data_IF_342588737425
#
_entry.id   IF_342588737425
#
_cell.length_a   1.000
_cell.length_b   1.000
_cell.length_c   1.000
_cell.angle_alpha   90.00
_cell.angle_beta   90.00
_cell.angle_gamma   90.00
#
_symmetry.space_group_name_H-M   'P 1'
#
loop_
_entity.id
_entity.type
_entity.pdbx_description
1 polymer ?
#
# COMPACT_ATOMS: atom_id res chain seq x y z
N UNK A 1 -14.74 0.45 19.62
CA UNK A 1 -15.11 -0.91 19.03
C UNK A 1 -13.36 -1.41 18.49
N UNK A 2 -12.94 -2.30 18.46
CA UNK A 2 -11.90 -2.91 18.05
C UNK A 2 -12.29 -3.48 16.66
N UNK A 3 -11.13 -3.28 15.46
CA UNK A 3 -11.13 -3.49 14.22
C UNK A 3 -9.56 -4.37 14.13
N UNK A 4 -9.62 -5.09 13.53
CA UNK A 4 -8.26 -5.75 12.77
C UNK A 4 -8.20 -5.74 11.99
N UNK A 5 -7.37 -5.54 11.12
CA UNK A 5 -7.23 -5.15 9.34
C UNK A 5 -5.67 -5.69 9.28
N UNK A 6 -5.64 -6.53 7.93
CA UNK A 6 -4.11 -6.87 7.36
C UNK A 6 -3.81 -5.94 6.61
N UNK A 7 -3.10 -5.99 6.19
CA UNK A 7 -2.45 -5.02 5.02
C UNK A 7 -1.34 -5.29 4.35
N UNK A 8 -1.82 -5.77 3.20
CA UNK A 8 -0.84 -7.18 1.84
C UNK A 8 -0.41 -5.51 1.16
N UNK A 9 0.75 -5.80 0.85
CA UNK A 9 1.51 -4.68 0.00
C UNK A 9 2.52 -5.48 -1.18
N UNK A 10 2.79 -4.99 -2.05
CA UNK A 10 3.89 -6.02 -2.95
C UNK A 10 3.95 -7.01 -3.36
N UNK A 11 2.90 -7.60 -4.32
CA UNK A 11 2.45 -8.69 -3.98
C UNK A 11 3.03 -9.42 -5.06
N UNK A 12 3.79 -8.78 -5.91
CA UNK A 12 4.64 -9.30 -6.93
C UNK A 12 4.42 -10.37 -7.56
N UNK A 13 3.09 -10.98 -8.01
CA UNK A 13 2.73 -12.07 -8.08
C UNK A 13 2.70 -13.48 -7.40
N UNK A 14 2.90 -12.86 -5.96
CA UNK A 14 2.76 -13.83 -4.90
C UNK A 14 0.92 -13.69 -4.41
N UNK A 15 0.32 -14.37 -4.62
CA UNK A 15 -0.99 -14.84 -4.42
C UNK A 15 -1.35 -16.02 -4.40
N UNK A 16 -2.17 -16.65 -3.25
CA UNK A 16 -2.06 -17.73 -3.78
C UNK A 16 -4.03 -18.17 -2.82
N UNK A 17 -4.92 -19.12 -3.42
CA UNK A 17 -6.04 -19.54 -2.99
C UNK A 17 -5.63 -19.45 -0.87
N UNK A 18 -4.83 -20.14 -0.84
CA UNK A 18 -4.20 -20.42 0.53
C UNK A 18 -3.89 -19.08 1.20
N UNK A 19 -4.10 -17.94 0.73
CA UNK A 19 -4.13 -16.69 1.40
C UNK A 19 -5.52 -16.33 1.52
N UNK A 20 -6.55 -16.71 1.16
CA UNK A 20 -7.77 -16.37 1.79
C UNK A 20 -7.97 -16.85 3.25
N UNK A 21 -7.70 -18.39 2.80
CA UNK A 21 -7.58 -19.21 3.93
C UNK A 21 -6.97 -18.79 5.40
N UNK A 22 -5.95 -18.31 5.25
CA UNK A 22 -4.73 -17.76 6.55
C UNK A 22 -5.58 -16.05 6.55
N UNK A 23 -5.97 -15.62 5.73
CA UNK A 23 -6.79 -14.05 6.39
C UNK A 23 -8.22 -14.33 7.18
N UNK A 24 -8.57 -15.97 6.87
CA UNK A 24 -10.36 -16.20 7.63
C UNK A 24 -9.51 -16.98 9.51
N UNK A 25 -8.48 -17.55 8.81
CA UNK A 25 -7.60 -18.17 10.27
C UNK A 25 -7.50 -16.88 11.01
N UNK A 26 -6.59 -15.88 10.69
CA UNK A 26 -6.00 -14.35 10.88
C UNK A 26 -7.31 -13.71 11.83
N UNK A 27 -8.77 -13.91 11.46
CA UNK A 27 -10.08 -13.46 11.91
C UNK A 27 -9.62 -11.58 11.77
N UNK A 28 -9.64 -11.40 10.93
CA UNK A 28 -9.11 -10.09 10.10
C UNK A 28 -10.85 -9.45 9.81
N UNK A 29 -10.76 -8.35 10.01
CA UNK A 29 -11.89 -7.74 9.59
C UNK A 29 -12.01 -7.14 8.34
N UNK A 30 -11.15 -6.33 7.64
CA UNK A 30 -10.77 -5.61 6.63
C UNK A 30 -9.65 -6.35 6.08
N UNK A 31 -9.25 -5.74 4.86
CA UNK A 31 -7.68 -6.52 3.74
C UNK A 31 -7.95 -5.12 3.10
N UNK A 32 -6.60 -4.88 3.64
CA UNK A 32 -6.24 -3.28 2.77
C UNK A 32 -4.72 -3.35 1.48
N UNK A 33 -4.99 -3.63 0.39
CA UNK A 33 -3.79 -3.71 -0.56
C UNK A 33 -3.35 -2.50 -0.78
N UNK A 34 -1.93 -2.58 -0.81
CA UNK A 34 -1.34 -1.21 -1.55
C UNK A 34 -0.53 -1.36 -2.58
N UNK A 35 -1.07 -2.30 -3.56
CA UNK A 35 -0.49 -2.48 -4.75
C UNK A 35 0.45 -3.51 -4.94
N UNK A 36 0.97 -3.22 -6.37
CA UNK A 36 2.58 -3.52 -6.94
C UNK A 36 1.51 -5.43 -7.05
N UNK A 37 0.54 -6.23 -7.60
CA UNK A 37 0.03 -7.39 -7.63
C UNK A 37 0.51 -7.94 -8.59
N UNK A 38 1.41 -7.27 -9.35
CA UNK A 38 2.73 -7.84 -10.88
C UNK A 38 2.45 -6.90 -11.77
N UNK A 39 3.34 -6.95 -12.74
CA UNK A 39 3.42 -6.37 -13.96
C UNK A 39 2.13 -6.51 -14.92
N UNK A 40 1.06 -5.61 -15.01
CA UNK A 40 -0.54 -5.77 -15.00
C UNK A 40 -0.94 -7.09 -15.07
N UNK A 41 -0.72 -8.08 -13.64
CA UNK A 41 -1.14 -8.97 -13.63
C UNK A 41 -2.71 -9.30 -13.19
N UNK A 42 -3.63 -9.67 -14.56
CA UNK A 42 -4.97 -9.20 -13.98
C UNK A 42 -5.30 -10.68 -13.45
N UNK A 43 -5.08 -11.70 -13.35
CA UNK A 43 -5.11 -13.34 -12.76
C UNK A 43 -5.07 -12.92 -11.41
N UNK A 44 -3.64 -12.12 -10.88
CA UNK A 44 -3.52 -12.32 -9.25
C UNK A 44 -5.03 -10.95 -8.60
N UNK A 45 -5.28 -9.87 -9.92
CA UNK A 45 -6.26 -8.78 -9.22
C UNK A 45 -7.78 -9.23 -9.17
N UNK A 46 -7.76 -10.62 -9.85
CA UNK A 46 -9.12 -11.45 -10.20
C UNK A 46 -8.90 -12.01 -9.19
N UNK A 47 -8.14 -13.00 -8.20
CA UNK A 47 -8.25 -13.73 -7.03
C UNK A 47 -8.33 -12.50 -5.84
N UNK A 48 -7.43 -11.17 -5.47
CA UNK A 48 -7.62 -10.66 -4.87
C UNK A 48 -9.70 -10.22 -4.85
N UNK A 49 -10.19 -9.77 -5.78
CA UNK A 49 -11.12 -9.47 -6.35
C UNK A 49 -12.33 -10.35 -5.46
N UNK A 50 -11.80 -11.76 -5.39
CA UNK A 50 -12.96 -12.94 -5.19
C UNK A 50 -12.41 -13.10 -3.60
N UNK A 51 -12.11 -12.36 -2.95
CA UNK A 51 -11.51 -12.68 -1.81
C UNK A 51 -12.62 -12.25 -0.95
N UNK A 52 -13.71 -13.25 -0.66
CA UNK A 52 -14.62 -12.81 0.33
C UNK A 52 -14.35 -12.17 1.81
N UNK A 53 -13.78 -11.50 1.92
CA UNK A 53 -13.15 -10.42 3.04
C UNK A 53 -14.04 -8.87 2.75
N UNK A 54 -14.20 -7.54 3.09
CA UNK A 54 -14.07 -6.49 3.53
C UNK A 54 -12.79 -6.40 2.73
N UNK A 55 -12.85 -4.65 1.54
CA UNK A 55 -11.37 -5.09 1.52
C UNK A 55 -11.36 -3.10 0.88
N UNK A 56 -10.41 -2.50 0.97
CA UNK A 56 -9.86 -1.48 -0.06
C UNK A 56 -8.42 -1.63 -1.14
N UNK A 57 -8.51 -1.39 -2.46
CA UNK A 57 -7.58 -1.74 -3.06
C UNK A 57 -6.60 -0.28 -3.38
N UNK A 58 -5.81 0.30 -3.37
CA UNK A 58 -5.17 1.13 -4.78
C UNK A 58 -3.88 0.22 -5.26
N UNK A 59 -3.90 0.85 -6.44
CA UNK A 59 -2.91 0.05 -7.78
C UNK A 59 -1.61 0.69 -8.07
N UNK A 60 -0.45 -0.37 -7.73
CA UNK A 60 0.44 0.17 -7.62
C UNK A 60 1.20 0.46 -9.21
N UNK A 61 2.50 0.84 -9.10
CA UNK A 61 3.11 1.45 -10.15
C UNK A 61 3.87 0.09 -11.61
N UNK A 62 3.47 -0.93 -10.69
CA UNK A 62 3.45 -2.55 -11.27
C UNK A 62 2.76 -2.62 -11.93
N UNK A 63 1.26 -2.60 -11.70
CA UNK A 63 -0.27 -2.56 -12.02
C UNK A 63 -0.72 -1.49 -13.37
N UNK A 64 0.20 -1.03 -14.04
CA UNK A 64 0.27 0.08 -15.22
C UNK A 64 1.99 0.19 -15.63
N UNK A 65 2.56 -0.95 -15.25
CA UNK A 65 4.03 -0.77 -15.71
C UNK A 65 4.03 -0.84 -17.26
N UNK A 66 2.95 -1.65 -18.34
CA UNK A 66 2.96 -2.03 -19.73
C UNK A 66 2.07 -0.03 -20.58
N UNK A 67 1.37 0.04 -19.52
CA UNK A 67 0.34 1.20 -19.88
C UNK A 67 0.91 2.86 -19.33
N UNK A 68 1.89 2.81 -18.35
CA UNK A 68 1.97 4.34 -17.46
C UNK A 68 3.01 4.89 -18.66
N UNK A 69 4.35 3.56 -19.12
CA UNK A 69 5.56 4.28 -19.47
C UNK A 69 5.66 4.16 -21.21
N UNK A 70 6.47 4.99 -21.86
CA UNK A 70 7.16 4.42 -22.87
C UNK A 70 7.66 3.01 -23.04
N UNK A 71 8.88 2.94 -22.35
CA UNK A 71 9.55 1.89 -22.51
C UNK A 71 8.30 0.64 -22.07
N UNK A 72 7.62 0.44 -21.17
CA UNK A 72 6.83 -0.23 -20.50
C UNK A 72 5.97 -0.51 -21.96
N UNK A 73 5.00 0.26 -22.64
CA UNK A 73 4.41 -0.22 -23.70
C UNK A 73 5.14 -0.59 -24.66
N UNK A 74 6.25 -0.12 -24.87
CA UNK A 74 7.40 -0.84 -26.06
C UNK A 74 7.30 -2.74 -25.76
N UNK A 75 7.59 -3.08 -24.15
CA UNK A 75 7.74 -4.07 -24.25
C UNK A 75 6.66 -5.36 -23.39
N UNK A 76 5.67 -4.77 -23.63
CA UNK A 76 4.23 -5.11 -23.51
C UNK A 76 4.26 -6.93 -23.85
N UNK A 77 4.00 -7.84 -23.23
CA UNK A 77 3.78 -9.15 -23.85
C UNK A 77 2.75 -9.13 -24.63
N UNK A 78 1.88 -8.48 -24.25
CA UNK A 78 0.52 -9.16 -25.31
C UNK A 78 0.14 -7.54 -25.90
N UNK A 79 -0.76 -7.57 -26.89
CA UNK A 79 -1.28 -6.47 -28.29
C UNK A 79 -1.66 -5.47 -27.14
N UNK A 80 -1.70 -4.99 -26.62
CA UNK A 80 -2.25 -3.84 -26.41
C UNK A 80 -3.37 -3.15 -27.24
N UNK A 81 -3.38 -2.89 -28.20
CA UNK A 81 -4.67 -3.01 -29.12
C UNK A 81 -5.98 -3.84 -28.99
N UNK A 82 -5.52 -5.00 -28.41
CA UNK A 82 -6.82 -6.12 -28.54
C UNK A 82 -7.14 -5.82 -26.54
N UNK A 83 -5.89 -5.66 -25.74
CA UNK A 83 -5.69 -6.29 -24.27
C UNK A 83 -5.96 -4.63 -23.66
N UNK A 84 -6.92 -4.31 -22.72
CA UNK A 84 -6.55 -3.24 -21.82
C UNK A 84 -6.42 -3.92 -20.61
N UNK A 85 -5.15 -4.18 -20.05
CA UNK A 85 -5.24 -4.95 -19.13
C UNK A 85 -5.14 -4.37 -17.88
N UNK A 86 -5.14 -2.96 -17.94
CA UNK A 86 -5.14 -1.93 -16.99
C UNK A 86 -6.53 -1.78 -16.82
N UNK A 87 -7.20 -1.88 -17.15
CA UNK A 87 -8.72 -1.43 -17.46
C UNK A 87 -9.01 -2.43 -16.68
N UNK A 88 -9.15 -3.67 -17.21
CA UNK A 88 -9.51 -4.69 -16.77
C UNK A 88 -8.97 -5.22 -15.13
N UNK A 89 -8.43 -4.85 -14.97
CA UNK A 89 -7.92 -4.69 -13.38
C UNK A 89 -8.63 -3.67 -12.74
N UNK A 90 -8.65 -2.34 -13.20
CA UNK A 90 -9.79 -1.90 -12.78
C UNK A 90 -11.36 -2.27 -12.41
N UNK A 91 -12.11 -2.91 -13.63
CA UNK A 91 -13.33 -3.25 -13.86
C UNK A 91 -13.44 -4.20 -13.08
N UNK A 92 -12.34 -5.11 -12.69
CA UNK A 92 -12.20 -6.52 -11.30
C UNK A 92 -12.63 -5.61 -10.13
N UNK A 93 -11.77 -4.89 -9.37
CA UNK A 93 -11.73 -4.31 -8.94
C UNK A 93 -13.09 -3.62 -8.25
N UNK A 94 -13.62 -2.76 -9.96
CA UNK A 94 -14.42 -1.94 -9.29
C UNK A 94 -14.65 -1.05 -8.23
N UNK A 95 -16.05 -0.97 -7.25
CA UNK A 95 -15.81 0.02 -5.83
C UNK A 95 -14.68 -0.06 -5.01
N UNK A 96 -13.85 -1.45 -5.06
CA UNK A 96 -12.95 -1.63 -3.54
C UNK A 96 -11.50 -0.78 -4.03
N UNK A 97 -11.56 -0.43 -5.30
CA UNK A 97 -10.09 0.18 -5.75
C UNK A 97 -10.72 1.99 -5.39
N UNK A 98 -9.86 2.46 -4.51
CA UNK A 98 -10.00 3.63 -3.58
C UNK A 98 -8.80 4.49 -4.59
N UNK A 99 -7.81 4.53 -5.53
CA UNK A 99 -7.01 5.11 -5.88
C UNK A 99 -7.13 6.68 -6.34
N UNK A 100 -7.47 7.87 -5.48
CA UNK A 100 -8.32 8.72 -6.50
C UNK A 100 -9.48 8.88 -5.81
N UNK A 101 -10.17 8.50 -5.23
CA UNK A 101 -11.67 7.75 -4.16
C UNK A 101 -11.54 7.56 -2.71
N UNK A 102 -12.08 6.83 -2.37
CA UNK A 102 -12.68 6.53 -1.12
C UNK A 102 -13.83 5.62 -1.13
N UNK A 103 -13.44 4.71 -0.23
CA UNK A 103 -14.36 3.43 0.43
C UNK A 103 -15.03 4.14 1.57
N UNK A 104 -16.53 3.73 1.83
CA UNK A 104 -16.93 4.09 3.26
C UNK A 104 -17.38 2.48 3.95
N UNK A 105 -17.14 2.64 5.20
CA UNK A 105 -17.17 1.11 6.05
C UNK A 105 -17.96 1.83 7.36
N UNK A 106 -19.60 2.00 6.85
CA UNK A 106 -20.71 2.81 7.81
C UNK A 106 -20.53 1.88 9.59
N UNK A 107 -20.76 0.58 9.05
CA UNK A 107 -20.38 -0.39 10.44
C UNK A 107 -19.13 -0.31 11.53
N UNK A 108 -18.42 0.21 10.89
CA UNK A 108 -16.85 0.42 11.68
C UNK A 108 -16.90 2.10 11.55
N UNK A 109 -18.04 2.99 11.40
CA UNK A 109 -17.36 4.68 11.24
C UNK A 109 -16.37 4.88 10.85
N UNK A 110 -15.71 3.94 9.67
CA UNK A 110 -14.53 4.14 9.22
C UNK A 110 -14.45 4.93 7.63
N UNK A 111 -13.72 5.74 6.95
CA UNK A 111 -13.91 5.65 5.64
C UNK A 111 -11.64 5.65 5.12
N UNK A 112 -11.86 4.46 4.56
CA UNK A 112 -10.62 4.59 3.58
C UNK A 112 -10.57 5.45 2.02
N UNK A 113 -9.51 6.20 2.32
CA UNK A 113 -9.35 7.14 1.08
C UNK A 113 -7.93 6.72 0.42
N UNK A 114 -7.92 6.81 -0.63
CA UNK A 114 -6.83 6.52 -1.45
C UNK A 114 -6.09 7.93 -1.91
N UNK A 115 -4.91 7.93 -1.95
CA UNK A 115 -3.87 8.65 -2.54
C UNK A 115 -3.60 8.46 -4.35
N UNK A 116 -2.27 8.98 -4.89
CA UNK A 116 -2.15 8.79 -6.31
C UNK A 116 -2.00 7.11 -6.28
N UNK A 117 -2.94 6.85 -7.25
CA UNK A 117 -2.86 5.42 -7.60
C UNK A 117 -1.35 4.67 -8.84
N UNK A 118 -0.90 4.01 -9.20
CA UNK A 118 0.33 3.68 -9.97
C UNK A 118 1.44 4.83 -9.65
N UNK A 119 1.53 5.32 -8.02
CA UNK A 119 2.87 6.03 -7.95
C UNK A 119 3.85 5.25 -8.19
N UNK A 120 4.72 5.67 -9.05
CA UNK A 120 6.80 5.15 -8.69
C UNK A 120 7.37 5.98 -7.57
N UNK A 121 6.83 6.86 -6.36
CA UNK A 121 7.26 7.67 -6.19
C UNK A 121 8.46 9.36 -6.69
N UNK A 122 8.92 9.62 -5.32
CA UNK A 122 10.02 10.86 -5.95
C UNK A 122 8.77 12.57 -6.01
N UNK A 123 9.98 13.23 -5.90
CA UNK A 123 9.86 14.53 -6.08
C UNK A 123 9.24 15.33 -7.88
N UNK A 124 9.14 14.32 -8.52
CA UNK A 124 9.28 14.85 -9.55
C UNK A 124 7.47 13.99 -10.30
N UNK A 125 6.73 14.80 -11.32
CA UNK A 125 5.80 14.64 -11.94
C UNK A 125 5.62 13.35 -12.70
N UNK A 126 6.11 12.76 -13.28
CA UNK A 126 6.07 11.66 -13.92
C UNK A 126 5.13 11.51 -14.87
N UNK A 127 4.81 10.52 -15.82
CA UNK A 127 3.78 9.74 -16.51
C UNK A 127 2.97 10.95 -16.92
N UNK A 128 3.21 12.38 -17.31
CA UNK A 128 2.06 13.34 -17.48
C UNK A 128 1.03 12.98 -18.06
N UNK A 129 1.12 12.34 -19.45
CA UNK A 129 0.12 11.89 -20.28
C UNK A 129 -0.84 11.15 -19.50
N UNK A 130 -0.28 9.69 -19.06
CA UNK A 130 -0.81 8.99 -18.49
C UNK A 130 -2.19 9.44 -17.46
N UNK A 131 -1.31 10.33 -16.20
CA UNK A 131 -2.37 10.86 -15.46
C UNK A 131 -3.64 12.22 -15.83
N UNK A 132 -2.96 12.33 -17.07
CA UNK A 132 -3.85 13.44 -17.33
C UNK A 132 -4.98 13.44 -18.27
N UNK A 133 -4.53 12.07 -18.98
CA UNK A 133 -5.73 11.44 -19.79
C UNK A 133 -6.68 10.06 -19.26
N UNK A 134 -6.04 9.75 -18.19
CA UNK A 134 -6.94 9.25 -17.29
C UNK A 134 -7.59 9.41 -16.46
N UNK A 135 -7.06 10.75 -15.51
CA UNK A 135 -7.73 11.21 -14.47
C UNK A 135 -8.33 12.84 -14.80
N UNK A 136 -7.33 13.66 -15.89
CA UNK A 136 -7.68 14.90 -15.52
C UNK A 136 -6.64 15.74 -15.01
N UNK A 137 -5.55 14.58 -13.96
CA UNK A 137 -4.79 15.60 -12.74
C UNK A 137 -3.28 15.69 -13.96
N UNK A 138 -3.01 16.68 -13.97
CA UNK A 138 -1.47 17.26 -14.69
C UNK A 138 -0.40 17.88 -13.99
N UNK A 139 -0.63 17.84 -12.56
CA UNK A 139 0.77 17.81 -11.51
C UNK A 139 0.74 17.45 -10.34
N UNK A 140 1.52 17.76 -9.13
CA UNK A 140 1.30 17.20 -7.90
C UNK A 140 0.11 18.39 -6.99
N UNK A 141 0.21 19.23 -7.24
CA UNK A 141 -0.50 19.91 -6.42
C UNK A 141 -2.61 19.59 -7.06
N UNK A 142 -2.51 19.30 -8.22
CA UNK A 142 -4.02 19.12 -8.60
C UNK A 142 -4.49 17.25 -8.02
N UNK A 143 -2.88 16.81 -8.23
CA UNK A 143 -2.73 15.33 -7.42
C UNK A 143 -3.54 15.41 -5.88
N UNK A 144 -2.97 16.04 -5.00
CA UNK A 144 -3.10 16.72 -3.47
C UNK A 144 -4.26 17.49 -3.51
N UNK A 145 -4.65 18.38 -3.98
CA UNK A 145 -6.46 19.16 -4.29
C UNK A 145 -7.37 17.81 -4.28
N UNK A 146 -7.06 16.86 -5.02
CA UNK A 146 -7.65 15.27 -5.33
C UNK A 146 -8.08 14.76 -4.02
N UNK A 147 -6.86 14.29 -3.82
CA UNK A 147 -6.70 13.51 -2.33
C UNK A 147 -7.72 14.47 -1.07
N UNK A 148 -7.27 15.70 -1.14
CA UNK A 148 -7.60 16.83 0.22
C UNK A 148 -8.97 16.52 -0.23
N UNK A 149 -9.60 16.43 -1.51
CA UNK A 149 -11.08 16.56 -1.55
C UNK A 149 -11.93 15.06 -1.45
N UNK A 150 -11.02 14.19 -1.15
CA UNK A 150 -11.67 12.89 -1.05
C UNK A 150 -11.76 12.64 0.73
N UNK A 151 -10.56 13.40 1.41
CA UNK A 151 -10.60 13.51 2.64
C UNK A 151 -11.92 14.37 3.39
N UNK A 152 -11.76 15.68 3.10
CA UNK A 152 -13.25 16.13 3.07
C UNK A 152 -14.35 15.73 3.14
N UNK A 153 -14.57 14.49 1.83
CA UNK A 153 -15.96 14.18 1.64
C UNK A 153 -15.78 12.89 2.86
N UNK A 154 -15.26 12.78 3.48
CA UNK A 154 -15.23 11.46 4.46
C UNK A 154 -16.50 11.62 5.04
N UNK A 155 -16.94 10.45 5.05
CA UNK A 155 -18.21 10.50 6.01
C UNK A 155 -18.00 9.48 7.52
N UNK A 156 -17.03 8.74 7.31
CA UNK A 156 -16.43 8.07 8.58
C UNK A 156 -15.53 9.25 9.44
N UNK A 157 -15.77 8.82 11.14
CA UNK A 157 -14.89 9.73 11.93
C UNK A 157 -13.91 9.46 11.95
N UNK A 158 -13.46 7.87 11.85
CA UNK A 158 -11.42 7.36 11.38
C UNK A 158 -11.64 7.49 9.87
N UNK A 159 -10.14 7.76 10.14
CA UNK A 159 -10.16 7.63 7.92
C UNK A 159 -8.54 7.38 8.16
N UNK A 160 -8.84 6.14 7.08
CA UNK A 160 -7.42 5.64 7.41
C UNK A 160 -6.85 6.16 5.74
N UNK A 161 -5.65 6.97 5.32
CA UNK A 161 -5.15 7.36 4.16
C UNK A 161 -4.72 6.19 3.30
N UNK A 162 -4.76 5.73 2.35
CA UNK A 162 -3.80 4.66 1.70
C UNK A 162 -2.94 5.32 0.25
N UNK A 163 -1.91 4.93 0.09
CA UNK A 163 -0.83 5.21 -0.58
C UNK A 163 -0.07 3.56 -1.41
N UNK A 164 0.10 3.98 -2.86
CA UNK A 164 0.69 2.77 -3.10
C UNK A 164 2.40 2.68 -2.18
N UNK A 165 2.96 4.29 -2.70
CA UNK A 165 3.96 4.72 -2.22
C UNK A 165 3.29 5.82 -0.95
N UNK A 166 4.61 5.72 -0.25
CA UNK A 166 4.69 6.81 0.97
C UNK A 166 4.75 8.23 0.81
N UNK A 167 4.63 9.12 1.88
CA UNK A 167 4.55 10.57 1.70
C UNK A 167 6.00 11.14 1.83
N UNK A 168 6.57 12.13 0.86
CA UNK A 168 7.84 12.41 1.58
C UNK A 168 7.72 13.37 2.97
N UNK A 169 8.62 13.79 3.34
CA UNK A 169 9.07 13.72 4.60
C UNK A 169 9.24 12.58 5.47
N UNK A 170 9.35 11.32 5.30
CA UNK A 170 9.45 10.59 6.15
C UNK A 170 10.76 9.79 6.32
N UNK A 171 11.93 10.99 6.50
CA UNK A 171 13.49 10.39 6.06
C UNK A 171 14.15 10.06 4.99
N UNK A 172 15.24 10.60 4.70
CA UNK A 172 16.31 10.67 3.02
C UNK A 172 17.06 9.35 3.15
N UNK A 173 17.58 8.53 4.75
CA UNK A 173 18.27 7.75 4.23
C UNK A 173 17.83 6.62 3.83
N UNK A 174 18.81 4.99 3.38
CA UNK A 174 17.98 4.09 2.86
C UNK A 174 17.46 3.72 3.72
N UNK A 175 17.42 3.18 4.77
CA UNK A 175 16.37 2.54 5.99
C UNK A 175 15.52 3.17 6.19
N UNK A 176 15.21 4.61 5.88
CA UNK A 176 13.99 5.41 5.98
C UNK A 176 12.91 5.01 5.61
N UNK A 177 11.63 5.29 5.98
CA UNK A 177 10.50 4.28 5.37
C UNK A 177 10.27 5.12 4.10
N UNK A 178 10.57 5.81 3.20
CA UNK A 178 10.83 5.99 1.75
C UNK A 178 11.94 6.57 1.24
N UNK A 179 13.06 6.35 1.96
CA UNK A 179 14.66 6.34 1.63
C UNK A 179 14.83 5.54 -0.03
N UNK A 180 15.72 6.18 -0.57
CA UNK A 180 16.68 5.88 -1.88
C UNK A 180 17.77 4.71 -1.48
N UNK A 181 17.12 3.49 -1.76
CA UNK A 181 18.37 2.06 -1.75
C UNK A 181 19.41 2.04 -2.79
N UNK A 182 19.03 2.48 -4.11
CA UNK A 182 19.12 2.23 -5.46
C UNK A 182 21.23 2.64 -5.67
N UNK A 183 21.04 3.36 -5.31
CA UNK A 183 22.51 4.37 -5.64
C UNK A 183 23.58 4.17 -4.58
N UNK A 184 24.08 3.12 -4.39
CA UNK A 184 25.00 3.01 -3.27
C UNK A 184 26.41 3.77 -3.65
N UNK A 185 26.61 3.98 -5.21
CA UNK A 185 27.95 4.65 -5.27
C UNK A 185 28.04 6.54 -5.94
N UNK A 186 27.68 6.99 -4.67
CA UNK A 186 27.96 8.43 -4.65
C UNK A 186 26.75 8.82 -5.10
N UNK A 187 25.73 8.15 -5.63
CA UNK A 187 23.97 8.47 -5.83
C UNK A 187 24.07 9.86 -4.70
N UNK A 188 23.60 10.63 -5.02
CA UNK A 188 22.27 11.22 -3.60
C UNK A 188 21.45 10.35 -2.95
N UNK A 189 21.70 10.49 -1.67
CA UNK A 189 20.75 9.49 -0.61
C UNK A 189 19.69 10.56 -0.66
N UNK A 190 18.53 10.64 -0.67
CA UNK A 190 17.22 11.32 -1.11
C UNK A 190 15.82 10.57 -0.15
N UNK A 191 15.10 11.40 -0.43
CA UNK A 191 13.42 10.72 0.56
C UNK A 191 12.94 10.08 -1.41
N UNK A 192 12.72 9.43 -1.67
CA UNK A 192 11.60 8.96 -2.53
C UNK A 192 10.03 8.96 -2.42
N UNK A 193 9.81 9.45 -1.34
CA UNK A 193 8.43 9.29 -0.61
C UNK A 193 7.51 10.52 -1.75
N UNK A 194 6.31 10.57 -2.31
CA UNK A 194 5.17 11.38 -2.77
C UNK A 194 5.01 12.58 -2.18
N UNK A 195 4.84 13.53 -2.97
CA UNK A 195 4.83 15.30 -2.08
C UNK A 195 3.46 15.60 -2.18
N UNK A 196 2.14 14.94 -3.02
CA UNK A 196 1.49 15.12 -3.14
C UNK A 196 0.57 14.52 -2.19
N UNK A 197 0.84 13.10 -1.82
CA UNK A 197 0.05 12.34 -0.34
C UNK A 197 0.88 13.69 0.78
N UNK A 198 2.27 13.88 0.91
CA UNK A 198 2.51 14.36 1.82
C UNK A 198 1.85 15.89 2.35
N UNK A 199 1.68 16.24 0.92
CA UNK A 199 1.26 17.53 1.21
C UNK A 199 -0.42 17.39 1.53
N UNK A 200 -1.49 16.15 0.80
CA UNK A 200 -2.78 16.00 1.45
C UNK A 200 -2.79 15.80 3.34
N UNK A 201 -1.55 15.22 3.74
CA UNK A 201 -1.54 14.81 5.02
C UNK A 201 -1.55 15.94 6.23
N UNK A 202 -0.50 17.15 5.74
CA UNK A 202 -0.47 18.28 6.48
C UNK A 202 -1.82 19.41 5.75
N UNK A 203 -1.87 19.16 4.92
CA UNK A 203 -3.49 19.89 4.83
C UNK A 203 -4.51 19.18 5.66
N UNK A 204 -4.81 17.64 5.74
CA UNK A 204 -5.63 17.12 6.45
C UNK A 204 -5.85 17.43 8.46
N UNK A 205 -4.47 17.78 8.38
CA UNK A 205 -4.41 18.10 9.94
C UNK A 205 -5.16 20.25 10.45
N UNK A 206 -4.83 20.54 8.76
CA UNK A 206 -5.53 21.70 8.83
C UNK A 206 -6.46 21.81 9.33
N UNK A 207 -7.10 20.64 8.39
CA UNK A 207 -8.64 21.28 8.21
C UNK A 207 -9.50 20.06 9.61
N UNK A 208 -8.81 19.58 10.57
CA UNK A 208 -9.06 19.35 11.93
C UNK A 208 -9.34 17.89 11.55
N UNK A 209 -8.89 17.05 10.57
CA UNK A 209 -9.29 15.52 10.05
C UNK A 209 -8.36 14.76 10.76
N UNK A 210 -8.71 13.87 11.92
CA UNK A 210 -8.20 12.75 11.81
C UNK A 210 -7.91 11.79 11.77
N UNK A 211 -6.40 11.42 10.83
CA UNK A 211 -5.81 10.13 10.52
C UNK A 211 -5.74 9.06 11.61
N UNK A 212 -6.47 8.00 11.58
CA UNK A 212 -6.15 6.76 12.10
C UNK A 212 -4.55 5.93 11.96
N UNK A 213 -4.62 6.01 10.38
CA UNK A 213 -3.46 5.36 9.82
C UNK A 213 -3.11 5.93 8.80
N UNK A 214 -1.43 6.00 8.29
CA UNK A 214 -1.43 6.15 6.58
C UNK A 214 -0.64 4.86 6.17
N UNK A 215 -0.96 4.62 5.77
CA UNK A 215 -0.60 2.91 5.25
C UNK A 215 0.22 3.01 3.40
N UNK A 216 0.97 2.05 3.09
CA UNK A 216 2.00 2.16 2.02
C UNK A 216 2.42 0.71 1.71
N UNK A 217 2.85 1.20 0.12
CA UNK A 217 4.11 -0.53 0.19
C UNK A 217 5.18 0.37 -0.78
N UNK A 218 5.29 -0.32 -1.98
CA UNK A 218 6.69 -0.24 -2.66
C UNK A 218 7.74 0.15 -2.65
N UNK A 219 8.30 0.59 -0.96
CA UNK A 219 9.70 0.90 -0.78
C UNK A 219 9.72 -0.38 0.11
N UNK A 220 10.29 -1.44 -0.22
CA UNK A 220 10.19 -2.93 -0.08
C UNK A 220 11.40 -2.63 1.64
N UNK A 221 11.35 -3.69 2.41
CA UNK A 221 11.85 -4.08 3.43
C UNK A 221 13.14 -4.13 3.56
N UNK A 222 13.61 -5.33 2.45
CA UNK A 222 15.07 -5.37 2.24
C UNK A 222 15.36 -4.69 1.27
N UNK A 223 16.72 -4.46 2.00
CA UNK A 223 17.49 -3.15 1.65
C UNK A 223 18.35 -4.02 0.75
N UNK A 224 18.60 -3.45 -1.00
CA UNK A 224 19.32 -4.28 -1.86
C UNK A 224 20.90 -3.79 -1.47
N UNK A 225 21.13 -2.92 -0.81
CA UNK A 225 22.84 -2.92 -0.77
C UNK A 225 23.15 -2.93 0.71
N UNK A 226 22.28 -3.10 1.69
CA UNK A 226 22.16 -2.88 3.46
C UNK A 226 22.26 -4.40 3.74
N UNK A 227 22.82 -4.23 5.06
CA UNK A 227 22.22 -5.29 5.38
C UNK A 227 21.05 -5.51 6.69
N UNK A 228 21.06 -4.03 6.93
CA UNK A 228 19.85 -3.64 7.42
C UNK A 228 18.52 -3.22 6.88
N UNK A 229 17.50 -3.89 7.63
CA UNK A 229 16.32 -3.65 7.08
C UNK A 229 15.73 -2.13 6.97
N UNK A 230 14.65 -1.85 6.05
CA UNK A 230 13.76 -0.28 6.34
C UNK A 230 13.52 -0.29 7.74
N UNK A 231 13.09 0.93 8.09
CA UNK A 231 11.95 1.17 8.88
C UNK A 231 10.69 0.58 8.38
N UNK A 232 9.98 0.36 9.08
CA UNK A 232 8.52 -0.02 8.46
C UNK A 232 7.12 1.02 9.30
N UNK A 233 7.62 1.28 10.10
CA UNK A 233 6.40 2.37 11.24
C UNK A 233 7.19 3.42 12.05
N UNK A 234 6.62 4.39 11.49
CA UNK A 234 7.06 5.95 12.27
C UNK A 234 5.46 6.52 12.98
N UNK A 235 5.27 6.66 14.14
CA UNK A 235 4.63 7.58 14.59
C UNK A 235 4.84 8.94 14.12
N UNK A 236 4.31 10.09 13.81
CA UNK A 236 4.17 11.20 13.98
C UNK A 236 3.13 12.03 14.27
N UNK A 237 3.49 13.06 14.86
CA UNK A 237 2.48 14.30 16.03
C UNK A 237 0.94 14.50 14.65
N UNK A 238 0.68 13.90 13.26
CA UNK A 238 -0.39 13.68 12.60
C UNK A 238 -1.09 12.51 12.16
N UNK A 239 -0.38 11.25 12.40
CA UNK A 239 -0.64 10.30 12.08
C UNK A 239 0.41 8.96 12.24
N UNK A 240 -0.13 7.79 12.43
CA UNK A 240 0.86 6.62 12.73
C UNK A 240 1.42 6.75 10.90
N UNK A 241 2.21 5.89 10.51
CA UNK A 241 2.74 5.60 8.94
C UNK A 241 3.33 4.15 9.27
N UNK A 242 2.72 3.32 8.37
CA UNK A 242 3.48 2.07 8.29
C UNK A 242 3.58 1.50 6.98
N UNK A 243 4.48 1.00 6.62
CA UNK A 243 5.09 0.65 5.13
C UNK A 243 4.84 -0.94 4.90
N UNK A 244 3.98 -1.66 4.19
CA UNK A 244 3.21 -3.37 4.28
C UNK A 244 4.17 -3.87 3.35
N UNK A 245 5.31 -3.15 2.77
CA UNK A 245 6.19 -3.73 1.37
C UNK A 245 7.03 -5.25 1.44
N UNK A 246 6.19 -6.10 2.45
CA UNK A 246 7.09 -7.39 3.00
C UNK A 246 7.20 -8.23 1.87
N UNK A 247 8.79 -8.08 0.81
CA UNK A 247 8.67 -8.95 -0.15
C UNK A 247 10.19 -9.65 0.04
N UNK A 248 10.13 -10.89 -0.62
CA UNK A 248 8.94 -11.35 -1.28
C UNK A 248 8.01 -12.36 0.32
N UNK A 249 6.44 -12.25 0.18
CA UNK A 249 6.04 -12.23 1.05
C UNK A 249 5.22 -14.03 1.08
N UNK A 250 5.75 -14.61 0.00
CA UNK A 250 5.62 -15.99 0.29
C UNK A 250 7.07 -17.02 0.26
N UNK A 251 7.33 -17.67 0.90
CA UNK A 251 8.64 -18.17 0.68
C UNK A 251 8.52 -19.87 0.95
N UNK A 252 8.84 -20.68 -0.23
CA UNK A 252 8.54 -21.69 -0.33
C UNK A 252 10.41 -22.14 0.08
N UNK A 253 10.21 -23.25 0.96
CA UNK A 253 11.60 -24.33 1.22
C UNK A 253 11.54 -25.50 0.39
N UNK A 254 12.29 -25.75 -0.64
CA UNK A 254 12.21 -26.84 -0.89
C UNK A 254 13.42 -27.75 -0.61
N UNK A 255 13.27 -27.64 1.22
CA UNK A 255 14.38 -28.63 1.81
C UNK A 255 13.05 -29.45 2.92
N UNK A 256 12.07 -28.12 3.09
CA UNK A 256 11.15 -28.72 4.16
C UNK A 256 9.84 -29.25 3.53
N UNK A 257 9.66 -28.38 2.24
CA UNK A 257 8.50 -28.54 1.27
C UNK A 257 6.93 -27.62 2.10
N UNK A 258 7.91 -26.79 3.19
CA UNK A 258 7.32 -26.07 3.70
C UNK A 258 6.55 -24.44 2.67
N UNK A 259 5.46 -23.95 3.12
CA UNK A 259 5.43 -22.60 1.61
C UNK A 259 4.99 -22.10 3.72
N UNK A 260 5.84 -20.84 3.52
CA UNK A 260 5.73 -19.45 4.79
C UNK A 260 4.68 -18.24 3.98
N UNK A 261 4.05 -17.79 4.53
CA UNK A 261 3.44 -16.50 4.25
C UNK A 261 3.67 -15.61 5.06
N UNK A 262 2.79 -13.92 4.23
CA UNK A 262 3.29 -13.10 5.14
C UNK A 262 2.34 -11.53 5.16
N UNK A 263 1.77 -11.43 6.30
CA UNK A 263 0.70 -10.16 6.72
C UNK A 263 1.43 -9.00 7.52
N UNK A 264 0.91 -8.08 7.28
CA UNK A 264 0.97 -6.98 8.28
C UNK A 264 0.08 -6.65 8.69
N UNK A 265 -0.64 -7.06 10.14
CA UNK A 265 -1.70 -6.88 10.62
C UNK A 265 -1.69 -5.62 12.03
N UNK A 266 -2.30 -4.92 11.70
CA UNK A 266 -2.93 -4.19 12.55
C UNK A 266 -4.47 -4.13 13.57
N UNK A 267 -4.32 -3.74 14.58
CA UNK A 267 -5.23 -3.16 15.45
C UNK A 267 -5.80 -2.19 15.72
N UNK A 268 -6.63 -1.47 15.34
CA UNK A 268 -7.66 -0.23 15.54
C UNK A 268 -8.36 -0.19 17.03
N UNK A 269 -8.52 0.77 17.61
CA UNK A 269 -9.58 0.87 18.83
C UNK A 269 -10.07 2.05 18.65
N UNK A 270 -11.28 2.31 18.72
CA UNK A 270 -11.73 3.75 18.26
C UNK A 270 -11.12 4.50 17.94
N UNK A 271 -10.37 4.27 16.65
CA UNK A 271 -9.72 4.74 15.48
C UNK A 271 -8.80 5.01 16.14
N UNK A 272 -7.63 4.71 16.93
CA UNK A 272 -6.56 4.90 16.97
C UNK A 272 -6.02 3.37 17.40
N UNK A 273 -4.91 3.48 16.35
CA UNK A 273 -3.65 2.62 16.27
C UNK A 273 -3.79 1.82 17.61
N UNK A 274 -3.74 0.49 17.62
CA UNK A 274 -2.61 0.16 19.07
C UNK A 274 -2.05 -1.09 19.06
N UNK A 275 -1.83 -1.52 17.88
CA UNK A 275 -0.89 -2.56 17.63
C UNK A 275 -0.34 -2.59 16.37
N UNK A 276 0.47 -2.76 15.64
CA UNK A 276 1.17 -2.80 14.19
C UNK A 276 2.38 -4.22 14.45
N UNK A 277 1.84 -5.36 13.78
CA UNK A 277 3.17 -6.73 13.92
C UNK A 277 2.58 -7.63 12.57
N UNK A 278 3.99 -7.76 11.97
CA UNK A 278 4.35 -8.41 10.89
C UNK A 278 3.98 -9.99 11.52
N UNK A 279 2.88 -10.51 10.83
CA UNK A 279 2.84 -12.13 11.42
C UNK A 279 3.60 -13.04 10.24
N UNK A 280 4.08 -14.16 10.52
CA UNK A 280 4.05 -14.87 9.40
C UNK A 280 3.63 -16.72 9.62
N UNK A 281 2.84 -17.14 8.89
CA UNK A 281 2.18 -18.45 8.96
C UNK A 281 2.56 -19.57 8.13
N UNK A 282 2.61 -20.68 8.59
CA UNK A 282 2.50 -21.86 8.03
C UNK A 282 1.80 -22.20 7.35
N UNK A 283 2.12 -23.90 6.21
CA UNK A 283 1.44 -23.98 5.47
C UNK A 283 -0.47 -24.58 6.27
N UNK A 284 -0.22 -25.08 7.39
CA UNK A 284 -1.56 -24.80 8.57
C UNK A 284 -2.06 -23.41 8.78
N UNK A 285 -1.63 -22.64 8.17
CA UNK A 285 -1.81 -21.46 8.73
C UNK A 285 -1.94 -20.82 9.82
N UNK A 286 -1.20 -21.74 10.95
CA UNK A 286 -0.53 -21.29 12.30
C UNK A 286 0.37 -20.08 12.49
N UNK A 287 0.15 -19.06 12.95
CA UNK A 287 1.27 -18.45 13.32
C UNK A 287 3.08 -18.68 13.95
N UNK A 288 4.16 -18.81 12.99
CA UNK A 288 5.35 -19.21 13.82
C UNK A 288 6.28 -18.07 13.89
N UNK A 289 5.76 -17.26 13.60
CA UNK A 289 6.53 -15.91 13.39
C UNK A 289 5.93 -14.27 13.59
N UNK A 290 6.31 -13.61 14.64
CA UNK A 290 5.65 -12.32 14.59
C UNK A 290 6.79 -11.36 14.92
N UNK A 291 6.63 -10.13 14.62
CA UNK A 291 7.63 -9.21 14.45
C UNK A 291 6.58 -7.64 15.05
N UNK A 292 6.83 -7.28 16.03
CA UNK A 292 5.68 -6.01 16.30
C UNK A 292 6.66 -4.60 15.42
N UNK A 293 6.09 -3.84 15.46
CA UNK A 293 6.20 -2.50 14.54
C UNK A 293 6.57 -1.59 15.00
N UNK A 294 5.93 -1.49 16.47
CA UNK A 294 5.24 -0.51 17.42
C UNK A 294 6.50 -0.52 18.87
N UNK A 295 6.89 0.29 19.63
CA UNK A 295 7.60 0.44 20.74
C UNK A 295 6.51 -0.10 21.33
N UNK A 296 6.93 -1.33 21.99
CA UNK A 296 5.94 -1.38 23.45
C UNK A 296 5.76 -0.14 24.47
N UNK A 297 4.45 -0.06 24.91
CA UNK A 297 4.74 0.98 25.83
C UNK A 297 5.96 0.41 26.99
N UNK A 298 6.65 1.32 27.13
CA UNK A 298 7.54 1.16 28.54
C UNK A 298 6.51 0.68 29.61
N UNK A 299 6.32 -0.30 30.56
CA UNK A 299 6.04 -0.54 31.75
C UNK A 299 6.21 0.27 32.57
N UNK A 300 5.42 1.81 33.15
CA UNK A 300 5.67 2.44 34.41
C UNK A 300 5.65 1.82 35.76
#
# INVERSE_FOLDING_TARGET
MKLRIAIVGDVHDQWECADHDALHKLDVDLVLFVGDFGNESVEIVRQVAQLDLPKAVILGNHDAWYSSTKTGRESAPYDRTVEDRLQMQLDLLGPTHVGYGKLEFPQWNLTVVGGRPFSSGGENWINKRFYRDRYGIHNLTESSDRIVSNLQAAQGQHIILMGHNGPAGLGSRPDDLCGKDWNPIGGALGDHGDPDLQSAIAQSKALGLSLSLVTFGHMHHRLRHLTAQRKRFLDTPIAPHLNAACVPRILHSNKTKTTNRCFTIVTLEDGKLQDATIVWLNDQHDVIYQDPLMPHPQKS
#
